data_IF_024402946176
#
_entry.id   IF_024402946176
#
_cell.length_a   1.000
_cell.length_b   1.000
_cell.length_c   1.000
_cell.angle_alpha   90.00
_cell.angle_beta   90.00
_cell.angle_gamma   90.00
#
_symmetry.space_group_name_H-M   'P 1'
#
loop_
_entity.id
_entity.type
_entity.pdbx_description
1 polymer ?
#
# COMPACT_ATOMS: atom_id res chain seq x y z
N UNK A 1 10.92 -2.45 -17.33
CA UNK A 1 12.13 -1.90 -16.63
C UNK A 1 11.76 -1.32 -15.44
N UNK A 2 12.14 -1.61 -14.11
CA UNK A 2 12.17 -1.22 -13.12
C UNK A 2 12.73 -0.39 -12.31
N UNK A 3 12.95 0.82 -12.62
CA UNK A 3 14.40 1.69 -12.18
C UNK A 3 13.89 1.17 -10.70
N UNK A 4 15.47 0.76 -9.63
CA UNK A 4 15.69 0.51 -8.47
C UNK A 4 15.45 2.29 -8.18
N UNK A 5 14.52 2.73 -7.14
CA UNK A 5 14.99 4.07 -6.58
C UNK A 5 15.75 3.78 -5.33
N UNK A 6 16.96 4.55 -5.82
CA UNK A 6 17.82 4.48 -4.61
C UNK A 6 17.32 5.09 -3.25
N UNK A 7 17.46 4.39 -2.51
CA UNK A 7 17.24 4.26 -1.21
C UNK A 7 17.61 5.31 -0.30
N UNK A 8 18.73 6.15 -0.65
CA UNK A 8 19.02 7.35 -0.25
C UNK A 8 18.56 8.49 0.11
N UNK A 9 16.74 8.58 0.14
CA UNK A 9 16.48 9.71 0.85
C UNK A 9 17.00 9.95 2.54
N UNK A 10 17.66 10.87 2.65
CA UNK A 10 17.76 10.81 4.18
C UNK A 10 16.53 11.21 5.04
N UNK A 11 16.86 10.78 5.95
CA UNK A 11 15.58 10.83 6.85
C UNK A 11 15.58 12.40 7.55
N UNK A 12 15.21 13.64 6.68
CA UNK A 12 14.69 14.49 7.57
C UNK A 12 13.51 14.53 8.30
N UNK A 13 13.91 14.34 9.78
CA UNK A 13 13.07 14.33 11.12
C UNK A 13 12.21 15.04 11.52
N UNK A 14 11.77 15.69 10.26
CA UNK A 14 10.20 16.14 10.16
C UNK A 14 8.82 16.05 9.55
N UNK A 15 8.88 14.98 9.07
CA UNK A 15 8.04 14.61 8.56
C UNK A 15 7.09 13.44 8.86
N UNK A 16 5.65 12.74 9.45
CA UNK A 16 5.35 11.71 9.62
C UNK A 16 5.57 11.00 8.66
N UNK A 17 5.34 9.62 8.84
CA UNK A 17 5.29 8.61 7.61
C UNK A 17 4.42 8.24 6.98
N UNK A 18 3.93 9.12 7.31
CA UNK A 18 2.45 9.13 6.48
C UNK A 18 2.84 10.33 4.94
N UNK A 19 3.48 11.36 5.80
CA UNK A 19 3.56 12.56 4.37
C UNK A 19 4.80 11.83 3.83
N UNK A 20 5.90 11.04 4.43
CA UNK A 20 6.60 10.59 3.75
C UNK A 20 6.36 9.94 2.07
N UNK A 21 5.23 8.48 3.13
CA UNK A 21 4.82 7.92 1.59
C UNK A 21 4.19 8.88 1.05
N UNK A 22 3.26 10.06 1.06
CA UNK A 22 2.72 10.69 0.29
C UNK A 22 3.95 11.06 -0.77
N UNK A 23 4.63 11.80 0.02
CA UNK A 23 5.91 12.74 -0.65
C UNK A 23 6.73 11.44 -2.01
N UNK A 24 6.47 10.47 -1.66
CA UNK A 24 7.17 9.31 -2.07
C UNK A 24 6.20 9.19 -3.45
N UNK A 25 5.41 8.49 -3.11
CA UNK A 25 4.18 8.57 -4.03
C UNK A 25 4.24 9.87 -5.22
N UNK A 26 4.48 10.66 -4.48
CA UNK A 26 3.97 11.76 -5.10
C UNK A 26 4.96 11.64 -6.40
N UNK A 27 6.51 11.70 -6.39
CA UNK A 27 7.31 11.38 -7.63
C UNK A 27 6.88 10.41 -8.22
N UNK A 28 6.09 9.33 -7.91
CA UNK A 28 5.78 8.29 -8.61
C UNK A 28 4.69 8.68 -9.67
N UNK A 29 4.02 9.62 -9.01
CA UNK A 29 2.68 9.88 -9.69
C UNK A 29 2.96 10.31 -11.41
N UNK A 30 4.09 11.20 -11.74
CA UNK A 30 4.32 11.37 -13.30
C UNK A 30 4.39 10.28 -14.05
N UNK A 31 4.36 9.01 -13.77
CA UNK A 31 4.19 7.53 -14.55
C UNK A 31 3.17 7.03 -15.07
N UNK A 32 1.92 7.63 -14.09
CA UNK A 32 0.91 6.77 -14.43
C UNK A 32 -0.43 7.24 -14.00
N UNK A 33 -0.35 8.59 -13.25
CA UNK A 33 -2.19 9.20 -12.98
C UNK A 33 -1.26 10.86 -12.77
N UNK A 34 -2.36 11.52 -13.05
CA UNK A 34 -3.15 12.16 -14.82
C UNK A 34 -2.33 12.15 -15.60
N UNK A 35 -2.66 11.26 -16.67
CA UNK A 35 -1.79 11.72 -17.96
C UNK A 35 -2.71 12.49 -19.01
N UNK A 36 -3.41 12.66 -18.85
CA UNK A 36 -4.35 13.87 -19.84
C UNK A 36 -3.51 15.30 -19.17
N UNK A 37 -3.39 16.13 -20.64
CA UNK A 37 -3.10 17.38 -20.19
C UNK A 37 -4.37 18.43 -19.42
N UNK A 38 -5.31 18.07 -19.73
CA UNK A 38 -6.73 18.64 -18.80
C UNK A 38 -7.04 18.50 -17.50
N UNK A 39 -6.55 17.21 -16.82
CA UNK A 39 -6.61 16.79 -15.52
C UNK A 39 -5.19 17.43 -14.95
N UNK A 40 -4.15 17.45 -15.70
CA UNK A 40 -3.03 18.66 -15.01
C UNK A 40 -2.97 19.87 -15.20
N UNK A 41 -3.50 20.50 -15.85
CA UNK A 41 -3.81 21.73 -16.09
C UNK A 41 -4.37 22.06 -15.10
N UNK A 42 -6.04 21.47 -14.92
CA UNK A 42 -7.24 21.85 -13.75
C UNK A 42 -7.00 21.26 -12.52
N UNK A 43 -6.22 20.35 -12.52
CA UNK A 43 -6.15 19.30 -10.83
C UNK A 43 -4.62 19.27 -10.70
N UNK A 44 -3.74 19.84 -10.58
CA UNK A 44 -2.58 19.91 -10.42
C UNK A 44 -2.10 19.49 -9.19
N UNK A 45 -3.02 19.64 -7.81
CA UNK A 45 -2.94 19.30 -7.06
C UNK A 45 -3.78 17.84 -6.36
N UNK A 46 -4.70 17.77 -7.45
CA UNK A 46 -5.25 15.75 -7.51
C UNK A 46 -4.46 14.90 -7.48
N UNK A 47 -4.02 14.22 -6.25
CA UNK A 47 -3.50 13.02 -6.72
C UNK A 47 -4.08 11.56 -5.73
N UNK A 48 -3.75 10.82 -6.93
CA UNK A 48 -3.96 9.23 -6.52
C UNK A 48 -2.66 8.49 -6.23
N UNK A 49 -3.02 8.41 -5.33
CA UNK A 49 -1.56 7.43 -4.54
C UNK A 49 -1.93 6.05 -4.83
N UNK A 50 -0.47 5.27 -4.63
CA UNK A 50 -0.71 4.07 -5.42
C UNK A 50 -1.75 2.65 -5.03
N UNK A 51 -1.19 3.37 -3.61
CA UNK A 51 -2.28 2.60 -2.91
C UNK A 51 -4.07 2.98 -3.33
N UNK A 52 -4.16 4.06 -3.03
CA UNK A 52 -5.67 4.15 -3.99
C UNK A 52 -6.19 4.04 -5.48
N UNK A 53 -4.63 3.76 -6.43
CA UNK A 53 -5.18 3.24 -7.50
C UNK A 53 -4.80 1.61 -7.39
N UNK A 54 -4.27 1.16 -6.67
CA UNK A 54 -4.57 -0.73 -6.45
C UNK A 54 -5.90 -0.88 -5.40
N UNK A 55 -6.23 -0.11 -4.76
CA UNK A 55 -7.69 -0.13 -4.53
C UNK A 55 -8.66 -0.44 -5.57
N UNK A 56 -8.33 0.98 -6.28
CA UNK A 56 -9.49 0.62 -7.07
C UNK A 56 -9.34 -0.51 -8.09
N UNK A 57 -8.93 -1.80 -7.88
CA UNK A 57 -8.90 -3.15 -8.43
C UNK A 57 -8.75 -4.06 -7.64
N UNK A 58 -9.46 -3.56 -6.35
CA UNK A 58 -9.84 -4.69 -5.25
C UNK A 58 -11.31 -5.59 -6.06
N UNK A 59 -11.49 -6.46 -5.14
CA UNK A 59 -13.14 -7.04 -5.43
C UNK A 59 -14.06 -6.54 -4.33
N UNK A 60 -15.51 -6.30 -5.34
CA UNK A 60 -16.36 -6.25 -4.76
C UNK A 60 -17.22 -6.75 -3.28
N UNK A 61 -16.52 -8.03 -3.05
CA UNK A 61 -16.74 -8.56 -2.04
C UNK A 61 -16.79 -8.29 -0.76
N UNK A 62 -17.29 -7.20 0.09
CA UNK A 62 -16.21 -6.28 0.93
C UNK A 62 -16.36 -7.39 2.48
N UNK A 63 -17.37 -8.03 2.74
CA UNK A 63 -17.83 -8.79 3.54
C UNK A 63 -16.44 -9.74 3.65
N UNK A 64 -16.50 -10.64 2.62
CA UNK A 64 -15.07 -11.74 2.22
C UNK A 64 -13.91 -10.95 2.31
N UNK A 65 -13.59 -9.93 1.80
CA UNK A 65 -12.35 -8.86 2.13
C UNK A 65 -11.79 -8.97 3.80
N UNK A 66 -13.07 -8.32 4.55
CA UNK A 66 -13.13 -7.98 5.71
C UNK A 66 -12.62 -8.81 6.55
N UNK A 67 -13.34 -10.10 6.49
CA UNK A 67 -12.87 -11.21 7.50
C UNK A 67 -12.02 -12.72 6.82
N UNK A 68 -11.68 -12.28 5.65
CA UNK A 68 -10.72 -12.80 5.14
C UNK A 68 -9.20 -12.70 5.61
N UNK A 69 -8.47 -14.06 5.32
CA UNK A 69 -6.91 -13.91 5.65
C UNK A 69 -6.22 -12.70 5.00
N UNK A 70 -7.17 -12.30 3.73
CA UNK A 70 -6.30 -11.05 3.50
C UNK A 70 -6.63 -9.41 4.17
N UNK A 71 -7.63 -9.41 5.22
CA UNK A 71 -7.58 -8.28 5.74
C UNK A 71 -6.43 -8.69 6.77
N UNK A 72 -6.40 -9.89 7.85
CA UNK A 72 -5.37 -10.29 8.90
C UNK A 72 -4.03 -9.71 8.34
N UNK A 73 -3.47 -10.28 7.03
CA UNK A 73 -2.10 -9.77 6.31
C UNK A 73 -2.50 -8.07 6.42
N UNK A 74 -3.27 -7.61 6.03
CA UNK A 74 -3.01 -6.36 5.70
C UNK A 74 -2.50 -5.56 7.48
N UNK A 75 -3.56 -5.88 8.54
CA UNK A 75 -3.77 -6.02 9.66
C UNK A 75 -1.71 -5.98 10.05
N UNK A 76 -1.51 -6.94 9.98
CA UNK A 76 -0.39 -7.85 10.60
C UNK A 76 0.61 -6.82 9.76
N UNK A 77 0.60 -6.18 8.32
CA UNK A 77 1.74 -6.01 7.97
C UNK A 77 1.41 -3.93 8.39
N UNK A 78 0.56 -3.98 8.51
CA UNK A 78 0.58 -2.45 9.57
C UNK A 78 1.02 -1.98 10.69
N UNK A 79 0.42 -3.37 11.39
CA UNK A 79 1.33 -3.16 12.43
C UNK A 79 2.63 -3.57 12.75
N UNK A 80 3.13 -4.62 11.98
CA UNK A 80 4.46 -4.48 11.65
C UNK A 80 5.23 -3.53 11.68
N UNK A 81 4.55 -2.61 11.00
CA UNK A 81 5.61 -1.20 10.46
C UNK A 81 5.54 -0.14 11.89
N UNK A 82 4.32 -0.31 11.93
CA UNK A 82 4.02 0.66 13.39
C UNK A 82 5.33 0.02 14.56
N UNK A 83 5.38 -1.54 14.77
CA UNK A 83 6.57 -2.44 15.47
C UNK A 83 7.35 -1.88 14.97
N UNK A 84 7.99 -1.73 14.79
CA UNK A 84 9.38 -1.94 13.36
C UNK A 84 9.74 -0.03 13.99
N UNK A 85 9.06 0.48 13.53
CA UNK A 85 9.47 2.73 14.07
C UNK A 85 9.53 2.70 15.63
N UNK A 86 9.02 1.52 16.10
CA UNK A 86 8.98 2.12 17.43
C UNK A 86 9.77 1.64 18.33
N UNK A 87 10.24 0.69 17.82
CA UNK A 87 11.49 -0.40 18.85
C UNK A 87 12.86 -0.51 17.86
N UNK A 88 12.60 -0.47 16.62
CA UNK A 88 14.01 -1.17 15.43
C UNK A 88 13.93 -0.02 14.64
N UNK A 89 13.93 1.42 14.90
CA UNK A 89 13.76 2.19 13.81
C UNK A 89 14.49 2.41 12.32
N UNK A 90 15.69 1.48 12.68
CA UNK A 90 16.78 1.66 11.62
C UNK A 90 15.55 0.42 10.06
N UNK A 91 14.51 -0.12 10.82
CA UNK A 91 14.04 -1.11 10.10
C UNK A 91 12.83 -0.54 9.10
N UNK A 92 12.10 0.62 9.82
CA UNK A 92 11.00 1.42 9.32
C UNK A 92 10.80 1.61 8.10
N UNK A 93 12.11 1.78 7.52
CA UNK A 93 12.09 2.17 5.94
C UNK A 93 12.73 1.47 4.98
N UNK A 94 12.56 0.26 5.74
CA UNK A 94 13.53 -0.92 4.97
C UNK A 94 12.52 -1.53 3.98
N UNK A 95 12.52 -1.55 2.89
CA UNK A 95 11.47 -2.50 1.58
C UNK A 95 12.52 -3.22 1.74
N UNK A 96 11.49 -4.59 1.56
CA UNK A 96 12.30 -5.88 1.52
C UNK A 96 12.21 -6.91 2.79
N UNK A 97 12.43 -6.35 3.72
CA UNK A 97 12.75 -7.14 4.89
C UNK A 97 11.19 -7.74 5.34
N UNK A 98 11.24 -8.88 6.01
CA UNK A 98 9.89 -9.53 7.02
C UNK A 98 9.09 -9.36 5.64
N UNK A 99 9.52 -9.96 4.62
CA UNK A 99 8.14 -10.55 3.49
C UNK A 99 8.06 -11.96 4.75
N UNK A 100 7.07 -11.94 4.98
CA UNK A 100 6.72 -13.44 5.91
C UNK A 100 4.94 -13.54 5.67
N UNK A 101 4.93 -14.84 5.21
CA UNK A 101 3.20 -14.74 5.20
C UNK A 101 2.38 -14.97 6.64
N UNK A 102 1.52 -14.73 6.38
CA UNK A 102 0.26 -15.07 7.37
C UNK A 102 -0.93 -15.99 7.31
N UNK A 103 -0.75 -17.30 8.32
CA UNK A 103 -1.45 -18.22 8.18
C UNK A 103 -2.87 -17.72 9.20
N UNK A 104 -3.70 -18.47 8.76
CA UNK A 104 -4.96 -18.41 9.37
C UNK A 104 -4.36 -18.79 11.04
N UNK A 105 -3.78 -19.81 11.87
CA UNK A 105 -3.61 -20.12 13.26
C UNK A 105 -2.38 -18.57 13.32
N UNK A 106 -1.99 -17.78 12.73
CA UNK A 106 -0.51 -16.67 13.20
C UNK A 106 -1.31 -16.38 14.31
N UNK A 107 -0.60 -15.90 15.46
CA UNK A 107 -1.29 -14.44 15.95
C UNK A 107 -0.15 -13.58 15.43
N UNK A 108 -0.11 -12.54 16.08
CA UNK A 108 0.54 -11.18 15.88
C UNK A 108 1.79 -11.68 16.51
N UNK A 109 1.93 -12.02 17.73
CA UNK A 109 3.38 -12.69 18.25
C UNK A 109 4.03 -13.64 17.52
N UNK A 110 3.51 -14.65 16.63
CA UNK A 110 4.00 -15.32 15.82
C UNK A 110 4.57 -15.40 14.82
N UNK A 111 3.38 -14.09 14.13
CA UNK A 111 4.36 -12.82 12.75
C UNK A 111 5.01 -11.99 13.08
N UNK A 112 5.18 -11.73 14.23
CA UNK A 112 6.73 -10.61 14.59
C UNK A 112 7.78 -11.39 14.45
N UNK A 113 7.99 -12.82 15.02
CA UNK A 113 8.87 -13.78 15.92
C UNK A 113 9.57 -13.61 14.26
N UNK A 114 8.37 -14.33 13.24
CA UNK A 114 8.57 -14.81 11.73
C UNK A 114 9.38 -13.68 11.43
N UNK A 115 8.77 -12.63 11.34
CA UNK A 115 9.48 -11.28 10.62
C UNK A 115 11.05 -10.55 11.10
N UNK A 116 11.19 -11.12 12.41
CA UNK A 116 12.88 -10.76 13.07
C UNK A 116 13.25 -11.85 12.95
N UNK A 117 12.59 -12.58 12.52
CA UNK A 117 14.00 -13.99 12.66
C UNK A 117 14.24 -13.91 10.74
N UNK A 118 13.60 -13.10 10.00
CA UNK A 118 13.61 -13.26 8.58
C UNK A 118 14.66 -11.60 8.35
N UNK A 119 14.26 -10.71 9.10
CA UNK A 119 15.39 -9.99 9.42
C UNK A 119 16.40 -9.95 9.72
N UNK A 120 16.67 -11.17 11.01
CA UNK A 120 18.38 -11.29 11.38
C UNK A 120 18.76 -11.61 10.54
N UNK A 121 18.15 -12.79 9.25
CA UNK A 121 18.96 -13.61 8.58
C UNK A 121 19.22 -12.58 7.34
N UNK A 122 18.70 -11.46 7.09
CA UNK A 122 19.03 -11.06 5.86
C UNK A 122 19.80 -9.35 5.94
N UNK A 123 19.72 -8.91 7.45
CA UNK A 123 20.14 -7.66 7.44
C UNK A 123 21.93 -8.17 7.64
N UNK A 124 22.31 -6.94 7.16
CA UNK A 124 23.98 -7.01 7.35
C UNK A 124 24.67 -6.36 8.26
N UNK A 125 23.69 -5.10 8.80
CA UNK A 125 24.49 -4.43 9.92
C UNK A 125 24.63 -5.04 11.40
N UNK A 126 25.13 -5.23 11.79
CA UNK A 126 25.54 -5.69 13.24
C UNK A 126 24.94 -4.84 14.48
N UNK A 127 24.69 -3.37 14.01
CA UNK A 127 23.71 -3.03 15.18
C UNK A 127 22.28 -3.14 14.97
N UNK A 128 21.98 -3.28 13.82
CA UNK A 128 20.15 -3.67 13.25
C UNK A 128 20.44 -4.99 14.27
N UNK A 129 21.17 -5.84 14.40
CA UNK A 129 20.87 -7.33 14.57
C UNK A 129 20.66 -7.30 16.10
N UNK A 130 21.98 -6.83 16.75
CA UNK A 130 21.77 -6.36 18.19
C UNK A 130 19.62 -5.98 18.64
N UNK A 131 20.00 -4.86 18.12
CA UNK A 131 18.84 -5.03 18.45
C UNK A 131 17.66 -5.67 17.99
N UNK A 132 17.66 -6.48 16.91
CA UNK A 132 16.25 -7.58 16.55
C UNK A 132 17.02 -8.49 17.87
N UNK A 133 18.10 -8.89 17.59
CA UNK A 133 18.19 -9.86 19.28
C UNK A 133 17.44 -9.39 20.43
N UNK A 134 17.80 -8.47 20.66
CA UNK A 134 17.04 -7.70 22.22
C UNK A 134 15.44 -7.60 22.19
N UNK A 135 15.09 -7.36 21.21
CA UNK A 135 13.45 -7.32 20.61
C UNK A 135 13.28 -8.78 21.10
N UNK A 136 13.46 -9.41 20.35
CA UNK A 136 13.22 -10.95 20.48
C UNK A 136 13.45 -11.66 21.59
N UNK A 137 14.33 -11.18 22.77
CA UNK A 137 14.51 -11.86 23.83
C UNK A 137 13.27 -11.36 24.61
N UNK A 138 12.95 -9.83 24.56
CA UNK A 138 12.01 -9.90 25.35
C UNK A 138 10.93 -9.41 24.76
N UNK A 139 10.45 -10.41 23.86
CA UNK A 139 9.39 -10.31 23.11
C UNK A 139 7.77 -9.98 23.75
N UNK A 140 7.62 -10.86 24.83
CA UNK A 140 6.37 -10.97 25.60
C UNK A 140 6.66 -9.36 26.08
N UNK A 141 7.32 -9.03 26.51
CA UNK A 141 7.41 -7.54 27.40
C UNK A 141 6.75 -6.79 26.61
N UNK A 142 7.44 -6.53 25.10
CA UNK A 142 7.87 -5.71 24.07
C UNK A 142 6.28 -5.49 23.98
N UNK A 143 5.98 -7.15 23.49
CA UNK A 143 4.19 -6.69 22.89
C UNK A 143 3.05 -6.66 23.99
N UNK A 144 3.62 -6.57 25.57
CA UNK A 144 2.08 -6.17 26.19
C UNK A 144 2.41 -4.85 26.64
N UNK A 145 3.34 -3.83 26.15
CA UNK A 145 3.47 -2.60 26.13
C UNK A 145 2.62 -1.84 24.74
N UNK A 146 2.87 -2.78 23.77
CA UNK A 146 2.47 -2.66 22.62
C UNK A 146 1.00 -2.75 21.82
N UNK A 147 0.49 -3.60 22.70
CA UNK A 147 -0.86 -4.52 22.64
C UNK A 147 -2.22 -3.43 22.88
N UNK A 148 -1.91 -2.62 23.69
CA UNK A 148 -3.20 -1.70 23.95
C UNK A 148 -3.17 -0.80 22.90
N UNK A 149 -2.06 -0.53 21.96
CA UNK A 149 -2.58 -0.01 20.72
C UNK A 149 -3.30 -0.72 19.65
N UNK A 150 -2.91 -1.75 19.92
CA UNK A 150 -3.49 -3.18 18.73
C UNK A 150 -5.31 -2.45 18.38
N UNK A 151 -5.65 -2.38 19.32
CA UNK A 151 -7.54 -2.54 18.64
C UNK A 151 -7.09 -0.82 18.11
N UNK A 152 -6.44 0.15 18.18
CA UNK A 152 -6.62 1.26 17.91
C UNK A 152 -6.64 1.53 16.24
N UNK A 153 -5.38 0.46 16.16
CA UNK A 153 -4.97 0.21 14.47
C UNK A 153 -5.79 -0.52 13.65
N UNK A 154 -6.39 -1.48 14.55
CA UNK A 154 -7.35 -2.17 13.93
C UNK A 154 -8.56 -1.22 13.12
N UNK A 155 -8.99 -0.93 14.24
CA UNK A 155 -10.03 0.11 13.72
C UNK A 155 -10.07 0.94 12.79
N UNK A 156 -8.62 2.19 12.77
CA UNK A 156 -8.37 2.84 12.01
C UNK A 156 -8.21 2.53 10.30
N UNK A 157 -7.62 0.70 10.50
CA UNK A 157 -7.75 0.17 9.55
C UNK A 157 -8.79 -0.53 8.64
N UNK A 158 -9.99 -0.87 9.19
CA UNK A 158 -10.67 -1.61 8.98
C UNK A 158 -11.70 -0.05 8.19
N UNK A 159 -11.84 0.92 9.16
CA UNK A 159 -12.77 2.48 8.62
C UNK A 159 -11.84 2.80 7.09
N UNK A 160 -10.63 2.82 6.97
CA UNK A 160 -9.93 3.24 6.08
C UNK A 160 -10.03 2.30 4.66
N UNK A 161 -10.09 1.04 5.09
CA UNK A 161 -10.14 -0.35 3.78
C UNK A 161 -11.55 -0.14 3.49
N UNK A 162 -12.38 0.05 4.60
CA UNK A 162 -14.09 -0.18 4.27
C UNK A 162 -14.13 1.06 3.23
N UNK A 163 -13.58 2.72 3.32
CA UNK A 163 -13.97 3.34 2.90
C UNK A 163 -13.18 3.25 1.28
N UNK A 164 -11.45 2.89 1.71
CA UNK A 164 -11.41 2.50 -0.19
C UNK A 164 -11.96 1.53 -1.41
N UNK A 165 -12.78 0.87 -0.11
CA UNK A 165 -13.50 -0.47 -1.10
C UNK A 165 -14.62 0.32 -1.75
N UNK A 166 -15.30 1.07 -1.20
CA UNK A 166 -16.91 1.67 -1.12
C UNK A 166 -16.09 2.80 -2.77
N UNK A 167 -14.93 3.65 -2.69
CA UNK A 167 -14.86 4.67 -3.79
C UNK A 167 -14.18 3.57 -4.91
N UNK A 168 -13.39 2.45 -4.57
CA UNK A 168 -12.76 1.57 -5.70
C UNK A 168 -13.34 2.02 -7.14
N UNK A 169 -14.30 1.60 -7.11
CA UNK A 169 -14.98 1.94 -8.53
C UNK A 169 -15.11 3.50 -8.84
N UNK A 170 -14.95 4.43 -8.47
CA UNK A 170 -15.26 5.72 -8.67
C UNK A 170 -13.94 6.01 -9.66
N UNK A 171 -12.80 5.52 -8.62
CA UNK A 171 -11.34 5.50 -8.84
C UNK A 171 -11.24 4.92 -10.42
N UNK A 172 -11.65 3.81 -10.74
CA UNK A 172 -11.40 3.07 -11.51
C UNK A 172 -11.87 4.23 -12.81
N UNK A 173 -13.46 4.22 -12.33
CA UNK A 173 -13.85 5.49 -13.80
C UNK A 173 -12.88 6.85 -14.09
N UNK A 174 -12.22 7.68 -13.03
CA UNK A 174 -11.59 8.23 -12.68
C UNK A 174 -10.52 8.07 -13.80
N UNK A 175 -9.69 6.86 -13.33
CA UNK A 175 -8.15 6.77 -14.12
C UNK A 175 -8.80 6.39 -15.69
N UNK A 176 -9.65 5.78 -15.91
CA UNK A 176 -10.37 5.29 -17.12
C UNK A 176 -10.40 6.46 -18.21
N UNK A 177 -11.42 7.68 -17.36
CA UNK A 177 -11.44 8.90 -17.93
C UNK A 177 -10.13 9.60 -18.43
N UNK A 178 -9.66 9.57 -17.31
CA UNK A 178 -8.17 10.91 -18.00
C UNK A 178 -7.60 9.88 -18.93
N UNK A 179 -7.19 8.44 -18.65
CA UNK A 179 -7.07 8.22 -20.07
C UNK A 179 -7.50 7.86 -21.58
N UNK A 180 -8.86 8.23 -21.46
CA UNK A 180 -9.55 8.82 -22.61
C UNK A 180 -9.59 10.18 -23.01
N UNK A 181 -9.41 11.13 -22.20
CA UNK A 181 -8.94 12.27 -22.65
C UNK A 181 -7.75 12.33 -22.82
N UNK A 182 -6.96 12.01 -22.49
CA UNK A 182 -5.59 11.49 -23.38
C UNK A 182 -5.30 11.25 -24.42
N UNK A 183 -6.18 10.35 -24.95
CA UNK A 183 -6.50 10.01 -26.32
C UNK A 183 -6.65 10.91 -27.04
N UNK A 184 -8.10 11.41 -26.70
CA UNK A 184 -8.39 12.22 -27.52
C UNK A 184 -6.92 13.65 -27.53
N UNK A 185 -7.15 14.21 -26.80
CA UNK A 185 -5.80 14.93 -26.77
C UNK A 185 -4.69 14.39 -27.67
N UNK A 186 -4.16 13.08 -27.97
CA UNK A 186 -3.56 12.83 -28.70
C UNK A 186 -4.54 12.74 -30.33
N UNK A 187 -5.37 13.22 -30.55
CA UNK A 187 -5.74 12.77 -31.57
C UNK A 187 -6.30 11.67 -32.17
N UNK A 188 -7.06 11.31 -31.36
CA UNK A 188 -7.77 9.76 -31.55
C UNK A 188 -8.97 10.35 -31.61
N UNK A 189 -10.08 9.77 -32.98
CA UNK A 189 -10.98 10.43 -33.02
C UNK A 189 -12.20 9.90 -32.49
N UNK A 190 -12.36 9.04 -32.16
CA UNK A 190 -13.01 7.90 -31.49
C UNK A 190 -12.32 6.29 -30.17
N UNK A 191 -13.09 7.09 -29.04
CA UNK A 191 -12.86 5.99 -27.95
C UNK A 191 -14.11 5.35 -27.21
N UNK A 192 -14.12 4.53 -26.92
CA UNK A 192 -15.46 3.46 -26.41
C UNK A 192 -14.69 2.99 -24.54
N UNK A 193 -15.50 3.33 -23.97
CA UNK A 193 -14.85 1.97 -22.67
C UNK A 193 -16.24 1.11 -22.91
N UNK A 194 -15.67 0.15 -22.63
CA UNK A 194 -16.46 -1.04 -22.77
C UNK A 194 -16.46 -2.29 -21.65
N UNK A 195 -17.04 -2.27 -20.83
CA UNK A 195 -17.08 -3.47 -19.49
C UNK A 195 -17.15 -4.70 -20.51
N UNK A 196 -16.19 -5.65 -20.40
CA UNK A 196 -15.65 -7.07 -21.06
C UNK A 196 -16.42 -7.81 -20.07
N UNK A 197 -16.10 -7.71 -18.74
CA UNK A 197 -17.18 -9.17 -17.67
C UNK A 197 -17.86 -8.51 -16.82
N UNK A 198 -18.49 -9.80 -16.06
CA UNK A 198 -19.00 -9.09 -14.99
C UNK A 198 -17.62 -8.97 -13.76
N UNK A 199 -18.15 -7.92 -12.74
CA UNK A 199 -17.14 -7.61 -11.83
C UNK A 199 -16.71 -8.87 -11.13
N UNK A 200 -17.79 -9.47 -11.11
CA UNK A 200 -17.53 -10.73 -9.96
C UNK A 200 -16.08 -11.76 -10.77
N UNK A 201 -16.33 -11.93 -12.28
CA UNK A 201 -15.03 -12.57 -13.22
C UNK A 201 -13.92 -12.01 -12.80
N UNK A 202 -13.62 -10.49 -12.97
CA UNK A 202 -12.41 -9.58 -13.02
C UNK A 202 -12.72 -8.45 -12.37
N UNK A 203 -12.03 -7.59 -11.24
CA UNK A 203 -12.48 -6.72 -11.20
C UNK A 203 -11.73 -5.71 -12.55
N UNK A 204 -10.61 -5.98 -13.59
CA UNK A 204 -10.03 -5.35 -14.55
C UNK A 204 -10.86 -5.53 -15.39
N UNK A 205 -11.97 -4.91 -15.81
CA UNK A 205 -13.02 -5.50 -16.71
C UNK A 205 -13.59 -3.91 -17.60
N UNK A 206 -12.66 -3.20 -17.29
CA UNK A 206 -12.60 -2.06 -18.62
C UNK A 206 -11.78 -1.95 -19.47
N UNK A 207 -12.51 -2.24 -20.89
CA UNK A 207 -11.18 -1.86 -21.97
C UNK A 207 -11.37 -0.55 -22.51
N UNK A 208 -10.43 0.25 -22.92
CA UNK A 208 -10.46 0.87 -23.65
C UNK A 208 -10.00 1.04 -24.31
N UNK A 209 -11.58 0.97 -26.03
CA UNK A 209 -11.21 0.72 -26.92
C UNK A 209 -10.79 1.96 -28.13
N UNK A 210 -9.64 2.35 -28.92
CA UNK A 210 -9.56 3.55 -29.38
C UNK A 210 -9.49 3.46 -31.08
N UNK A 211 -10.03 4.41 -31.56
CA UNK A 211 -9.38 4.19 -33.06
C UNK A 211 -9.34 5.59 -33.46
N UNK A 212 -8.18 5.67 -34.58
CA UNK A 212 -7.39 6.62 -35.13
C UNK A 212 -7.74 7.20 -36.22
#
# INVERSE_FOLDING_TARGET
MFKRYDTNIGYDSKGSFLEQTLTFEYNEHEIGYPLSKYMKDKYNEMFLSRTARNAAMQTKNVKESITSLSYKKLLYRALLQVFFERYITELSMVYGYAKVDVENEDTFKTYVIKALNDVATKCEDNNTKQKVHAVTTNIDQVLTEFMPMYMKYDNYLWTISFIHMRFSKLVEYIIALDRVLFLFENGVKEVKLVRLFNDMLSTRNILIYARK
#
